data_IF_756273257199
#
_entry.id   IF_756273257199
#
_cell.length_a   1.000
_cell.length_b   1.000
_cell.length_c   1.000
_cell.angle_alpha   90.00
_cell.angle_beta   90.00
_cell.angle_gamma   90.00
#
_symmetry.space_group_name_H-M   'P 1'
#
loop_
_entity.id
_entity.type
_entity.pdbx_description
1 polymer ?
#
# COMPACT_ATOMS: atom_id res chain seq x y z
N UNK A 1 8.16 22.80 -22.09
CA UNK A 1 6.98 22.62 -21.44
C UNK A 1 6.78 22.06 -20.36
N UNK A 2 6.53 22.41 -19.28
CA UNK A 2 6.51 21.65 -18.22
C UNK A 2 4.75 21.05 -17.76
N UNK A 3 4.53 19.71 -18.69
CA UNK A 3 3.58 19.19 -18.31
C UNK A 3 3.32 18.26 -16.87
N UNK A 4 2.58 19.01 -16.25
CA UNK A 4 2.49 19.01 -14.57
C UNK A 4 1.94 17.59 -15.04
N UNK A 5 2.50 16.49 -14.56
CA UNK A 5 1.71 15.17 -14.08
C UNK A 5 1.17 15.25 -12.64
N UNK A 6 -0.07 15.72 -13.11
CA UNK A 6 -0.86 16.05 -11.74
C UNK A 6 -1.89 14.14 -11.28
N UNK A 7 -1.73 14.04 -10.33
CA UNK A 7 -2.70 12.98 -9.93
C UNK A 7 -3.95 13.05 -10.09
N UNK A 8 -5.22 12.66 -10.78
CA UNK A 8 -6.32 13.04 -10.51
C UNK A 8 -7.21 12.61 -9.72
N UNK A 9 -7.42 13.84 -8.56
CA UNK A 9 -8.30 13.21 -7.53
C UNK A 9 -9.51 13.65 -8.21
N UNK A 10 -10.18 12.89 -8.59
CA UNK A 10 -11.96 13.29 -8.82
C UNK A 10 -12.21 13.81 -6.94
N UNK A 11 -12.81 15.33 -7.02
CA UNK A 11 -13.84 15.28 -5.92
C UNK A 11 -14.78 14.16 -6.05
N UNK A 12 -14.72 13.39 -6.10
CA UNK A 12 -15.63 11.59 -5.56
C UNK A 12 -14.41 11.15 -4.58
N UNK A 13 -14.36 12.16 -3.20
CA UNK A 13 -14.66 11.96 -2.30
C UNK A 13 -16.15 11.20 -1.98
N UNK A 14 -15.69 9.96 -2.26
CA UNK A 14 -16.90 9.04 -1.35
C UNK A 14 -16.00 8.77 -0.01
N UNK A 15 -16.88 9.73 0.72
CA UNK A 15 -17.47 9.41 1.52
C UNK A 15 -18.70 9.03 0.97
N UNK A 16 -19.21 8.26 1.21
CA UNK A 16 -19.64 6.63 0.53
C UNK A 16 -18.90 5.73 0.35
N UNK A 17 -18.18 5.08 1.29
CA UNK A 17 -18.52 4.00 1.94
C UNK A 17 -20.00 3.68 1.64
N UNK A 18 -20.25 2.83 0.98
CA UNK A 18 -21.95 2.13 1.31
C UNK A 18 -21.45 1.91 2.36
N UNK A 19 -22.42 2.37 3.60
CA UNK A 19 -22.77 2.09 4.25
C UNK A 19 -23.22 0.45 3.83
N UNK A 20 -22.56 -0.34 4.43
CA UNK A 20 -22.50 -2.22 4.24
C UNK A 20 -23.93 -1.88 3.75
N UNK A 21 -24.58 -2.54 2.86
CA UNK A 21 -25.85 -2.61 2.43
C UNK A 21 -25.88 -3.97 3.63
N UNK A 22 -26.08 -3.35 4.39
CA UNK A 22 -27.09 -4.21 5.67
C UNK A 22 -28.11 -5.31 4.90
N UNK A 23 -27.40 -6.33 4.36
CA UNK A 23 -28.02 -7.75 4.13
C UNK A 23 -29.06 -7.61 3.17
N UNK A 24 -29.14 -7.92 1.98
CA UNK A 24 -29.92 -8.60 0.99
C UNK A 24 -29.59 -10.07 1.87
N UNK A 25 -30.60 -10.07 3.24
CA UNK A 25 -30.61 -11.67 3.64
C UNK A 25 -31.54 -12.19 2.50
N UNK A 26 -31.77 -12.83 1.54
CA UNK A 26 -33.01 -13.99 1.38
C UNK A 26 -33.59 -14.69 2.69
N UNK A 27 -34.48 -14.60 2.59
CA UNK A 27 -35.46 -16.09 2.91
C UNK A 27 -35.93 -16.18 4.20
N UNK A 28 -36.87 -15.78 4.77
CA UNK A 28 -37.52 -16.92 5.42
C UNK A 28 -37.73 -16.93 6.66
N UNK A 29 -39.25 -16.28 7.18
CA UNK A 29 -40.08 -17.04 8.89
C UNK A 29 -39.78 -15.63 9.78
N UNK A 30 -40.99 -14.81 10.04
CA UNK A 30 -42.42 -15.28 10.18
C UNK A 30 -43.20 -14.49 9.26
N UNK A 31 -44.16 -15.09 8.93
CA UNK A 31 -45.01 -15.73 8.91
C UNK A 31 -45.59 -15.47 10.15
N UNK A 32 -47.05 -14.92 10.13
CA UNK A 32 -48.02 -15.65 11.10
C UNK A 32 -48.05 -14.86 11.94
N UNK A 33 -48.50 -13.59 12.71
CA UNK A 33 -49.66 -13.87 13.32
C UNK A 33 -51.18 -13.76 12.21
N UNK A 34 -51.57 -14.55 12.01
CA UNK A 34 -52.42 -15.27 11.90
C UNK A 34 -52.29 -15.72 13.73
N UNK A 35 -53.77 -14.74 14.36
CA UNK A 35 -54.37 -15.08 15.30
C UNK A 35 -54.67 -16.32 14.79
N UNK A 36 -54.94 -17.35 15.56
CA UNK A 36 -55.59 -18.29 14.74
C UNK A 36 -56.80 -18.32 14.49
N UNK A 37 -56.86 -18.47 12.77
CA UNK A 37 -59.31 -18.91 12.93
C UNK A 37 -59.17 -19.78 13.99
N UNK A 38 -59.07 -19.24 15.35
CA UNK A 38 -60.81 -20.13 15.87
C UNK A 38 -61.73 -18.99 15.15
N UNK A 39 -62.74 -20.46 14.38
CA UNK A 39 -63.88 -20.30 14.21
C UNK A 39 -64.42 -18.79 14.52
N UNK A 40 -64.52 -17.65 14.06
CA UNK A 40 -65.16 -16.58 14.73
C UNK A 40 -66.31 -16.93 15.40
N UNK A 41 -66.77 -17.62 16.12
CA UNK A 41 -67.79 -17.64 16.82
C UNK A 41 -68.60 -15.98 16.68
N UNK A 42 -68.66 -15.66 15.91
CA UNK A 42 -70.01 -14.60 15.60
C UNK A 42 -70.20 -14.42 17.27
N UNK A 43 -69.26 -13.27 17.56
CA UNK A 43 -70.05 -12.41 18.93
C UNK A 43 -71.05 -11.87 18.27
N UNK A 44 -72.27 -12.63 18.96
CA UNK A 44 -73.36 -11.95 18.17
C UNK A 44 -72.94 -10.44 19.05
N UNK A 45 -72.80 -9.70 17.92
CA UNK A 45 -72.78 -8.20 18.25
C UNK A 45 -74.03 -7.80 18.78
N UNK A 46 -74.05 -6.76 19.82
CA UNK A 46 -75.24 -6.65 20.73
C UNK A 46 -75.65 -5.54 20.03
N UNK A 47 -77.43 -5.64 19.81
CA UNK A 47 -77.63 -4.77 18.97
C UNK A 47 -77.68 -3.19 19.32
N UNK A 48 -77.02 -2.52 20.87
CA UNK A 48 -76.71 -1.73 21.15
C UNK A 48 -75.21 -1.84 20.08
N UNK A 49 -73.96 -2.39 20.48
CA UNK A 49 -72.72 -2.27 19.57
C UNK A 49 -73.08 -1.99 18.02
N UNK A 50 -74.03 -2.76 17.72
CA UNK A 50 -74.43 -2.31 16.16
C UNK A 50 -75.20 -0.85 15.73
N UNK A 51 -76.13 -0.65 16.50
CA UNK A 51 -75.94 0.96 16.53
C UNK A 51 -75.24 1.60 17.08
N UNK A 52 -74.03 1.57 17.41
CA UNK A 52 -72.98 2.49 17.75
C UNK A 52 -72.06 2.73 16.64
N UNK A 53 -71.54 1.29 16.00
CA UNK A 53 -71.27 1.08 14.88
C UNK A 53 -71.57 1.62 13.45
N UNK A 54 -72.85 1.63 13.57
CA UNK A 54 -73.38 2.17 12.26
C UNK A 54 -73.80 3.53 12.22
N UNK A 55 -73.56 4.44 13.21
CA UNK A 55 -73.80 5.73 13.84
C UNK A 55 -72.03 6.27 13.60
N UNK A 56 -71.15 5.46 13.72
CA UNK A 56 -69.53 5.82 13.81
C UNK A 56 -69.56 5.84 12.45
N UNK A 57 -69.46 4.87 11.42
CA UNK A 57 -69.51 5.09 10.54
C UNK A 57 -69.95 6.04 9.27
N UNK A 58 -70.34 6.83 10.00
CA UNK A 58 -70.70 8.22 9.67
C UNK A 58 -69.34 8.83 9.76
N UNK A 59 -68.43 8.94 10.70
CA UNK A 59 -67.29 9.64 11.02
C UNK A 59 -66.31 8.80 10.03
N UNK A 60 -66.20 7.73 9.20
CA UNK A 60 -65.48 7.54 8.34
C UNK A 60 -64.86 7.77 7.18
N UNK A 61 -63.48 8.03 6.87
CA UNK A 61 -63.10 8.26 5.54
C UNK A 61 -64.53 8.17 4.02
N UNK A 62 -64.26 7.02 4.13
CA UNK A 62 -65.06 5.83 3.06
C UNK A 62 -66.37 6.82 3.05
N UNK A 63 -67.36 6.93 4.46
CA UNK A 63 -68.60 7.84 4.39
C UNK A 63 -67.99 8.84 3.99
N UNK A 64 -67.70 9.48 4.27
CA UNK A 64 -67.21 11.18 3.80
C UNK A 64 -66.60 10.96 2.48
N UNK A 65 -66.46 9.77 2.18
CA UNK A 65 -66.12 10.02 0.49
C UNK A 65 -67.32 10.27 -0.42
N UNK A 66 -68.53 9.64 0.01
CA UNK A 66 -69.71 10.05 -0.93
C UNK A 66 -70.21 11.55 -1.13
N UNK A 67 -71.19 11.16 -2.13
CA UNK A 67 -71.28 12.17 -2.56
C UNK A 67 -72.70 13.09 -1.43
N UNK A 68 -73.37 14.29 -1.78
CA UNK A 68 -74.25 14.67 -0.49
C UNK A 68 -75.55 13.95 -0.64
N UNK A 69 -76.00 13.33 -1.54
CA UNK A 69 -77.30 12.71 -1.70
C UNK A 69 -77.46 11.06 -1.34
N UNK A 70 -75.70 10.02 -1.74
CA UNK A 70 -75.44 9.31 -0.92
C UNK A 70 -75.27 9.05 0.50
N UNK A 71 -74.69 10.36 0.99
CA UNK A 71 -74.77 10.73 2.47
C UNK A 71 -75.85 11.00 2.97
N UNK A 72 -76.50 11.39 2.15
CA UNK A 72 -78.30 11.82 3.17
C UNK A 72 -78.96 10.44 2.99
N UNK A 73 -79.05 9.79 2.13
CA UNK A 73 -79.54 8.39 1.42
C UNK A 73 -79.26 7.45 2.99
N UNK A 74 -77.86 7.56 3.46
CA UNK A 74 -77.32 6.36 4.50
C UNK A 74 -77.90 6.92 5.69
N UNK A 75 -77.97 8.15 5.83
CA UNK A 75 -78.21 9.07 7.26
C UNK A 75 -79.61 8.83 7.53
N UNK A 76 -80.44 8.81 6.62
CA UNK A 76 -81.96 8.56 6.88
C UNK A 76 -82.29 6.89 6.95
N UNK A 77 -81.40 6.22 6.50
CA UNK A 77 -81.67 4.62 6.92
C UNK A 77 -81.28 4.36 8.68
N UNK A 78 -80.11 5.10 9.17
CA UNK A 78 -79.94 4.79 10.51
C UNK A 78 -80.46 5.84 11.47
N UNK A 79 -81.78 7.10 10.97
CA UNK A 79 -81.80 7.88 11.64
C UNK A 79 -82.61 8.07 13.12
N UNK A 80 -83.17 6.74 12.74
CA UNK A 80 -84.03 6.24 13.89
C UNK A 80 -84.07 5.20 14.74
N UNK A 81 -82.65 4.82 14.38
CA UNK A 81 -81.81 3.35 14.92
C UNK A 81 -81.60 3.02 15.79
N UNK A 82 -82.48 1.94 16.95
CA UNK A 82 -82.41 2.11 17.97
C UNK A 82 -82.03 0.22 18.22
N UNK A 83 -82.04 0.02 19.94
CA UNK A 83 -81.48 -1.43 19.86
C UNK A 83 -83.14 -2.02 19.93
N UNK A 84 -84.11 -1.31 20.30
CA UNK A 84 -85.83 -1.73 20.42
C UNK A 84 -86.28 -2.30 19.37
N UNK A 85 -85.57 -1.29 17.72
CA UNK A 85 -86.54 -1.49 16.62
C UNK A 85 -85.29 -2.35 15.51
N UNK A 86 -84.19 -2.70 15.98
CA UNK A 86 -83.39 -3.63 15.39
C UNK A 86 -83.79 -4.92 14.68
N UNK A 87 -84.49 -5.25 13.68
CA UNK A 87 -84.64 -6.56 13.30
C UNK A 87 -83.40 -6.82 12.40
N UNK A 88 -83.30 -8.31 11.86
CA UNK A 88 -81.93 -8.80 11.21
C UNK A 88 -82.22 -8.32 9.62
N UNK A 89 -83.40 -8.05 9.52
CA UNK A 89 -83.61 -7.51 8.03
C UNK A 89 -82.75 -6.07 7.67
N UNK A 90 -83.07 -5.29 8.99
CA UNK A 90 -82.52 -4.11 8.91
C UNK A 90 -80.91 -4.03 9.15
N UNK A 91 -80.37 -4.90 10.86
CA UNK A 91 -78.96 -5.57 10.35
C UNK A 91 -78.33 -5.63 8.86
N UNK A 92 -78.96 -6.59 8.32
CA UNK A 92 -78.66 -6.85 6.99
C UNK A 92 -78.55 -5.86 5.84
N UNK A 93 -79.70 -4.90 5.57
CA UNK A 93 -79.46 -4.15 4.87
C UNK A 93 -78.88 -3.10 5.00
N UNK A 94 -78.57 -2.53 7.11
CA UNK A 94 -77.17 -1.48 7.01
C UNK A 94 -75.78 -2.32 6.51
N UNK A 95 -75.35 -3.08 7.13
CA UNK A 95 -74.42 -3.98 7.03
C UNK A 95 -74.11 -3.95 5.53
N UNK A 96 -74.99 -4.46 4.25
CA UNK A 96 -74.77 -4.21 3.24
C UNK A 96 -74.73 -2.68 2.05
N UNK A 97 -75.21 -2.03 2.70
CA UNK A 97 -74.83 -0.83 2.54
C UNK A 97 -73.57 -0.08 3.00
N UNK A 98 -73.08 -0.41 3.62
CA UNK A 98 -71.55 -0.13 4.37
C UNK A 98 -71.16 -1.00 3.40
N UNK A 99 -70.76 -2.18 3.54
CA UNK A 99 -69.67 -3.32 2.45
C UNK A 99 -70.34 -2.45 1.19
N UNK A 100 -70.91 -2.02 0.30
CA UNK A 100 -71.25 -1.42 -1.18
C UNK A 100 -70.52 -0.03 -1.07
N UNK A 101 -70.46 0.74 0.06
CA UNK A 101 -70.34 2.03 0.49
C UNK A 101 -68.46 1.98 0.29
N UNK A 102 -67.60 0.86 1.30
CA UNK A 102 -66.39 0.44 1.44
C UNK A 102 -65.95 0.31 0.34
N UNK A 103 -66.49 -0.59 -0.92
CA UNK A 103 -66.19 -1.51 -1.60
C UNK A 103 -65.94 -0.34 -3.09
N UNK A 104 -67.11 0.69 -3.19
CA UNK A 104 -67.13 1.99 -3.62
C UNK A 104 -65.94 2.65 -3.61
N UNK A 105 -65.35 2.75 -2.46
CA UNK A 105 -64.45 3.42 -1.81
C UNK A 105 -63.39 3.37 -2.10
N UNK A 106 -62.79 1.79 -2.04
CA UNK A 106 -61.36 1.50 -1.90
C UNK A 106 -60.92 1.06 -3.69
N UNK A 107 -62.39 0.82 -4.38
CA UNK A 107 -62.37 1.02 -6.09
C UNK A 107 -62.12 1.75 -6.36
N UNK A 108 -62.36 3.37 -5.94
CA UNK A 108 -62.00 4.46 -6.36
C UNK A 108 -60.75 5.22 -6.33
N UNK A 109 -60.20 4.25 -5.04
CA UNK A 109 -58.78 4.74 -4.62
C UNK A 109 -57.82 3.90 -5.67
N UNK A 110 -58.12 2.72 -5.90
CA UNK A 110 -57.59 2.04 -6.60
C UNK A 110 -57.18 2.70 -8.14
N UNK A 111 -58.82 2.81 -8.29
CA UNK A 111 -58.83 3.49 -9.99
C UNK A 111 -57.92 5.14 -10.06
N UNK A 112 -57.90 5.93 -9.11
CA UNK A 112 -57.22 7.05 -8.95
C UNK A 112 -55.49 6.56 -9.15
N UNK A 113 -54.95 5.72 -7.83
CA UNK A 113 -53.31 4.96 -8.01
C UNK A 113 -53.25 4.36 -9.18
N UNK A 114 -53.98 3.72 -9.99
CA UNK A 114 -53.65 3.17 -11.06
C UNK A 114 -53.22 4.31 -12.36
N UNK A 115 -54.08 5.70 -12.18
CA UNK A 115 -54.16 6.50 -13.11
C UNK A 115 -52.39 7.35 -12.65
N UNK A 116 -52.50 7.64 -11.55
CA UNK A 116 -51.47 8.15 -11.05
C UNK A 116 -49.83 7.46 -11.60
N UNK A 117 -49.93 5.91 -11.18
CA UNK A 117 -48.82 4.93 -11.70
C UNK A 117 -48.44 4.92 -13.11
N UNK A 118 -49.56 5.24 -13.77
CA UNK A 118 -50.13 5.74 -15.54
C UNK A 118 -49.23 6.64 -16.00
N UNK A 119 -48.98 7.43 -15.07
CA UNK A 119 -48.62 8.57 -15.53
C UNK A 119 -46.70 8.69 -15.08
N UNK A 120 -47.07 7.98 -14.47
CA UNK A 120 -44.79 7.44 -14.04
C UNK A 120 -44.57 6.40 -14.85
N UNK A 121 -45.32 6.20 -16.40
CA UNK A 121 -44.80 4.87 -16.90
C UNK A 121 -43.51 6.13 -17.44
N UNK A 122 -42.52 5.01 -17.45
CA UNK A 122 -41.19 5.95 -18.39
C UNK A 122 -40.59 5.16 -19.03
N UNK A 123 -39.43 5.35 -20.24
CA UNK A 123 -38.64 4.33 -20.64
C UNK A 123 -37.75 3.95 -19.70
N UNK A 124 -37.08 4.80 -19.12
CA UNK A 124 -35.77 4.79 -17.94
C UNK A 124 -35.64 4.13 -17.05
N UNK A 125 -36.90 3.49 -16.75
CA UNK A 125 -37.16 2.61 -15.52
C UNK A 125 -36.72 1.31 -15.44
N UNK A 126 -36.31 0.79 -14.39
CA UNK A 126 -36.05 -0.46 -14.42
C UNK A 126 -36.87 -1.48 -15.41
N UNK A 127 -36.37 -2.74 -15.26
CA UNK A 127 -37.30 -4.06 -16.32
C UNK A 127 -38.64 -4.29 -14.94
N UNK A 128 -38.28 -4.50 -14.28
CA UNK A 128 -38.26 -5.26 -12.80
C UNK A 128 -40.05 -3.96 -12.69
N UNK A 129 -39.72 -2.97 -12.69
CA UNK A 129 -40.60 -1.97 -12.42
C UNK A 129 -41.39 -1.84 -13.25
N UNK A 130 -41.08 -1.97 -14.55
CA UNK A 130 -42.16 -1.52 -16.00
C UNK A 130 -43.24 -2.54 -15.58
N UNK A 131 -42.31 -4.19 -15.60
CA UNK A 131 -43.61 -5.71 -15.57
C UNK A 131 -44.32 -5.50 -14.18
N UNK A 132 -43.79 -4.88 -12.72
CA UNK A 132 -44.63 -4.46 -11.84
C UNK A 132 -46.13 -3.62 -12.46
N UNK A 133 -45.56 -2.63 -13.27
CA UNK A 133 -46.41 -1.91 -13.46
C UNK A 133 -47.55 -2.49 -14.32
N UNK A 134 -47.02 -3.48 -15.30
CA UNK A 134 -47.85 -4.30 -16.08
C UNK A 134 -49.17 -5.46 -15.67
N UNK A 135 -48.63 -5.45 -14.11
CA UNK A 135 -49.01 -6.94 -13.40
C UNK A 135 -50.34 -6.48 -12.88
N UNK A 136 -50.67 -4.89 -12.99
CA UNK A 136 -51.65 -4.69 -11.86
C UNK A 136 -53.17 -4.86 -12.79
N UNK A 137 -54.22 -5.52 -12.06
CA UNK A 137 -55.70 -5.91 -13.12
C UNK A 137 -56.17 -4.49 -13.08
N UNK A 138 -57.23 -4.44 -14.30
CA UNK A 138 -57.92 -4.24 -14.56
C UNK A 138 -59.22 -3.26 -13.70
N UNK A 139 -59.66 -4.77 -12.76
CA UNK A 139 -60.33 -4.94 -11.74
C UNK A 139 -60.56 -5.62 -10.51
N UNK A 140 -60.60 -5.99 -9.46
CA UNK A 140 -60.84 -6.75 -8.98
C UNK A 140 -62.42 -7.13 -8.44
N UNK A 141 -62.63 -8.58 -7.99
CA UNK A 141 -63.97 -8.68 -7.70
C UNK A 141 -64.42 -8.98 -5.89
N UNK A 142 -63.66 -8.44 -5.40
CA UNK A 142 -63.98 -8.59 -3.72
C UNK A 142 -63.26 -7.55 -2.90
N UNK A 143 -63.61 -6.62 -2.01
CA UNK A 143 -62.92 -6.06 -1.01
C UNK A 143 -61.73 -6.24 -1.13
N UNK A 144 -61.19 -7.19 -0.31
CA UNK A 144 -60.07 -7.58 -0.20
C UNK A 144 -59.04 -7.40 -1.10
N UNK A 145 -59.39 -7.88 -1.75
CA UNK A 145 -58.48 -8.02 -3.45
C UNK A 145 -58.02 -6.16 -4.30
N UNK A 146 -59.01 -5.71 -3.45
CA UNK A 146 -58.76 -4.35 -3.95
C UNK A 146 -58.09 -3.39 -3.17
N UNK A 147 -58.30 -3.75 -1.46
CA UNK A 147 -57.58 -3.10 -0.45
C UNK A 147 -56.11 -3.74 -0.35
N UNK A 148 -55.42 -5.01 -0.80
CA UNK A 148 -54.50 -5.67 -1.08
C UNK A 148 -53.44 -5.08 -2.34
N UNK A 149 -54.06 -4.71 -3.11
CA UNK A 149 -53.78 -3.69 -4.72
C UNK A 149 -53.71 -2.81 -4.68
N UNK A 150 -54.65 -1.76 -3.65
CA UNK A 150 -53.94 -0.88 -2.99
C UNK A 150 -52.89 -0.32 -2.68
N UNK A 151 -52.61 -1.22 -1.41
CA UNK A 151 -51.26 -1.16 -0.64
C UNK A 151 -50.11 -1.76 -1.55
N UNK A 152 -50.26 -2.97 -2.49
CA UNK A 152 -49.18 -2.86 -3.49
C UNK A 152 -48.64 -1.64 -4.71
N UNK A 153 -49.88 -1.05 -4.66
CA UNK A 153 -49.94 -0.10 -6.34
C UNK A 153 -48.87 0.85 -5.53
N UNK A 154 -48.95 1.52 -4.38
CA UNK A 154 -48.91 2.78 -3.37
C UNK A 154 -47.53 2.55 -3.08
N UNK A 155 -47.07 1.00 -2.85
CA UNK A 155 -45.83 0.89 -2.38
C UNK A 155 -44.85 0.96 -4.04
N UNK A 156 -45.47 0.49 -5.21
CA UNK A 156 -44.79 0.53 -6.41
C UNK A 156 -44.12 2.27 -6.69
N UNK A 157 -45.61 2.85 -6.31
CA UNK A 157 -45.43 4.35 -6.84
C UNK A 157 -44.18 4.93 -5.91
N UNK A 158 -44.22 4.81 -4.88
CA UNK A 158 -43.01 5.15 -3.85
C UNK A 158 -41.57 4.40 -4.50
N UNK A 159 -41.40 3.41 -4.82
CA UNK A 159 -40.01 2.88 -5.26
C UNK A 159 -39.80 3.41 -6.84
N UNK A 160 -40.83 3.92 -7.17
CA UNK A 160 -40.75 5.03 -9.03
C UNK A 160 -39.91 5.82 -8.63
N UNK A 161 -40.65 6.49 -7.25
CA UNK A 161 -40.40 7.83 -7.01
C UNK A 161 -38.91 8.00 -6.43
N UNK A 162 -38.46 7.06 -5.85
CA UNK A 162 -36.95 6.56 -5.22
C UNK A 162 -35.90 6.44 -6.72
N UNK A 163 -36.48 5.65 -7.36
CA UNK A 163 -35.59 5.34 -8.61
C UNK A 163 -35.39 6.49 -9.50
N UNK A 164 -36.08 7.14 -9.33
CA UNK A 164 -36.30 8.24 -10.33
C UNK A 164 -35.23 9.53 -9.31
N UNK A 165 -35.29 10.07 -8.46
CA UNK A 165 -34.63 10.44 -7.55
C UNK A 165 -33.31 10.03 -7.55
N UNK A 166 -32.60 8.81 -7.75
CA UNK A 166 -31.30 8.30 -7.77
C UNK A 166 -31.25 8.49 -8.68
N UNK A 167 -31.81 7.87 -9.93
CA UNK A 167 -31.68 8.16 -11.53
C UNK A 167 -30.79 9.94 -12.05
N UNK A 168 -31.59 10.30 -11.41
CA UNK A 168 -30.66 12.21 -11.32
C UNK A 168 -29.94 12.44 -10.68
N UNK A 169 -30.17 11.90 -9.80
CA UNK A 169 -28.26 12.07 -8.44
C UNK A 169 -27.36 11.47 -9.03
N UNK A 170 -27.62 10.21 -10.00
CA UNK A 170 -26.30 9.56 -10.51
C UNK A 170 -25.70 10.28 -11.98
N UNK A 171 -27.10 10.33 -12.51
CA UNK A 171 -26.56 11.55 -13.89
C UNK A 171 -25.42 12.81 -13.28
N UNK A 172 -26.50 13.18 -12.54
CA UNK A 172 -25.70 14.78 -11.87
C UNK A 172 -24.05 14.36 -11.52
N UNK A 173 -24.17 13.39 -10.68
CA UNK A 173 -22.49 13.02 -10.52
C UNK A 173 -21.32 12.54 -11.57
N UNK A 174 -22.18 11.94 -12.63
CA UNK A 174 -21.51 11.36 -13.93
C UNK A 174 -20.92 12.74 -14.51
N UNK A 175 -22.11 13.73 -14.62
CA UNK A 175 -22.03 14.94 -15.47
C UNK A 175 -20.61 15.71 -15.07
N UNK A 176 -20.52 15.84 -13.22
CA UNK A 176 -19.97 16.77 -12.88
C UNK A 176 -18.17 15.97 -12.94
N UNK A 177 -18.28 14.59 -12.96
CA UNK A 177 -17.28 13.64 -13.56
C UNK A 177 -16.77 13.80 -14.40
N UNK A 178 -17.31 14.01 -15.72
CA UNK A 178 -16.91 14.11 -17.05
C UNK A 178 -16.57 15.60 -16.74
N UNK A 179 -17.27 16.61 -16.50
CA UNK A 179 -16.92 17.96 -16.83
C UNK A 179 -15.43 18.49 -16.16
N UNK A 180 -15.16 17.61 -15.20
CA UNK A 180 -13.98 17.88 -14.21
C UNK A 180 -12.65 17.12 -14.62
N UNK A 181 -13.03 15.96 -15.88
CA UNK A 181 -12.00 15.33 -16.93
C UNK A 181 -11.27 16.35 -17.71
N UNK A 182 -12.37 17.34 -18.23
CA UNK A 182 -12.71 18.08 -19.42
C UNK A 182 -11.70 19.05 -19.54
N UNK A 183 -12.33 19.63 -18.64
CA UNK A 183 -11.88 21.27 -17.82
C UNK A 183 -10.35 20.75 -18.02
N UNK A 184 -9.62 19.97 -17.46
CA UNK A 184 -8.11 19.53 -17.15
C UNK A 184 -7.80 19.02 -18.29
N UNK A 185 -7.14 19.57 -19.32
CA UNK A 185 -6.75 18.95 -20.87
C UNK A 185 -5.84 17.93 -20.78
N UNK A 186 -5.12 17.94 -19.65
CA UNK A 186 -3.94 17.11 -19.53
C UNK A 186 -4.45 15.85 -19.57
N UNK A 187 -5.77 15.48 -18.93
CA UNK A 187 -6.24 13.79 -18.76
C UNK A 187 -7.06 13.74 -20.12
N UNK A 188 -5.95 12.67 -20.62
CA UNK A 188 -5.75 12.10 -21.76
C UNK A 188 -6.94 10.42 -21.59
N UNK A 189 -8.05 11.09 -21.07
CA UNK A 189 -9.02 9.75 -21.22
C UNK A 189 -10.60 9.46 -21.94
N UNK A 190 -10.53 9.01 -22.41
CA UNK A 190 -11.54 8.72 -23.61
C UNK A 190 -12.95 8.51 -22.19
N UNK A 191 -14.07 8.98 -22.92
CA UNK A 191 -15.13 9.78 -22.20
C UNK A 191 -16.42 9.42 -23.63
N UNK A 192 -16.15 8.70 -24.51
CA UNK A 192 -17.06 8.32 -25.31
C UNK A 192 -18.43 7.79 -25.17
N UNK A 193 -18.19 7.03 -24.37
CA UNK A 193 -19.18 5.68 -23.99
C UNK A 193 -19.88 6.31 -22.20
N UNK A 194 -19.78 6.54 -21.32
CA UNK A 194 -19.98 7.55 -20.44
C UNK A 194 -20.96 8.78 -20.78
N UNK A 195 -20.14 9.85 -21.68
CA UNK A 195 -21.33 10.76 -22.46
C UNK A 195 -22.34 10.21 -23.04
N UNK A 196 -22.37 8.94 -23.67
CA UNK A 196 -23.36 8.74 -24.75
C UNK A 196 -24.37 8.04 -23.84
N UNK A 197 -24.16 7.37 -22.30
CA UNK A 197 -24.94 7.51 -21.38
C UNK A 197 -25.83 8.56 -20.84
N UNK A 198 -24.87 9.29 -20.70
CA UNK A 198 -24.84 10.77 -19.94
C UNK A 198 -26.08 11.26 -20.88
N UNK A 199 -25.85 11.61 -22.02
CA UNK A 199 -26.80 12.21 -23.45
C UNK A 199 -28.06 11.28 -23.47
N UNK A 200 -28.36 9.70 -23.26
CA UNK A 200 -29.62 8.82 -23.48
C UNK A 200 -30.43 9.38 -22.38
N UNK A 201 -31.93 10.33 -22.71
CA UNK A 201 -32.83 10.56 -22.37
C UNK A 201 -33.50 9.13 -21.02
N UNK A 202 -33.30 8.08 -22.19
CA UNK A 202 -33.68 6.65 -21.70
C UNK A 202 -32.79 5.72 -21.17
N UNK A 203 -31.50 6.53 -20.31
CA UNK A 203 -30.37 5.86 -19.58
C UNK A 203 -31.04 5.28 -18.58
N UNK A 204 -31.13 3.71 -18.01
CA UNK A 204 -31.31 2.94 -16.69
C UNK A 204 -30.43 3.86 -15.76
N UNK A 205 -30.69 3.38 -14.75
CA UNK A 205 -30.13 3.69 -13.29
C UNK A 205 -28.98 2.84 -13.38
N UNK A 206 -29.04 1.51 -13.66
CA UNK A 206 -27.96 0.47 -13.65
C UNK A 206 -26.82 0.88 -15.50
N UNK A 207 -27.43 1.58 -16.34
CA UNK A 207 -26.68 1.79 -17.31
C UNK A 207 -25.34 3.27 -16.79
N UNK A 208 -26.63 4.15 -15.79
CA UNK A 208 -25.83 4.95 -15.13
C UNK A 208 -24.58 4.98 -14.79
N UNK A 209 -24.42 3.89 -13.25
CA UNK A 209 -24.05 3.34 -12.65
C UNK A 209 -22.44 2.09 -13.30
N UNK A 210 -22.84 1.90 -14.52
CA UNK A 210 -22.26 0.99 -14.91
C UNK A 210 -21.21 2.15 -15.42
N UNK A 211 -21.83 2.96 -16.11
CA UNK A 211 -20.85 4.03 -16.36
C UNK A 211 -19.93 5.09 -16.06
N UNK A 212 -20.45 5.29 -14.08
CA UNK A 212 -19.42 5.93 -13.26
C UNK A 212 -18.64 4.52 -13.02
N UNK A 213 -19.01 3.34 -13.22
CA UNK A 213 -17.86 2.46 -12.70
C UNK A 213 -16.91 2.24 -13.40
N UNK A 214 -17.29 2.54 -15.12
CA UNK A 214 -15.85 2.47 -16.10
C UNK A 214 -14.93 3.49 -15.73
N UNK A 215 -15.80 5.32 -15.87
CA UNK A 215 -15.27 6.07 -15.53
C UNK A 215 -14.06 6.12 -14.02
N UNK A 216 -14.45 5.12 -13.20
CA UNK A 216 -13.17 5.14 -12.08
C UNK A 216 -12.28 4.17 -12.70
N UNK A 217 -12.51 3.25 -13.29
CA UNK A 217 -11.42 2.03 -13.87
C UNK A 217 -10.67 2.96 -14.53
N UNK A 218 -10.90 3.71 -15.57
CA UNK A 218 -10.33 4.69 -16.43
C UNK A 218 -9.69 5.73 -15.59
N UNK A 219 -9.91 6.46 -14.49
CA UNK A 219 -9.28 6.65 -13.87
C UNK A 219 -8.23 6.50 -13.26
N UNK A 220 -8.78 5.38 -12.61
CA UNK A 220 -7.34 4.46 -11.57
C UNK A 220 -6.37 4.13 -12.64
N UNK A 221 -6.51 3.53 -13.30
CA UNK A 221 -5.76 3.56 -14.67
C UNK A 221 -4.78 4.39 -15.08
N UNK A 222 -5.18 5.74 -15.29
CA UNK A 222 -4.48 6.73 -15.40
C UNK A 222 -3.74 7.68 -14.61
N UNK A 223 -4.05 7.09 -13.16
CA UNK A 223 -3.25 7.87 -11.95
C UNK A 223 -2.24 6.83 -11.48
N UNK A 224 -2.65 5.62 -11.97
CA UNK A 224 -1.26 4.54 -11.84
C UNK A 224 0.12 4.52 -12.74
N UNK A 225 -0.32 5.21 -14.11
CA UNK A 225 0.29 5.48 -15.16
C UNK A 225 1.27 6.86 -14.49
N UNK A 226 0.56 7.86 -13.86
CA UNK A 226 1.34 9.15 -13.30
C UNK A 226 2.11 8.94 -12.41
N UNK A 227 1.58 7.82 -11.26
CA UNK A 227 2.34 7.55 -10.21
C UNK A 227 3.55 6.23 -10.61
N UNK A 228 3.46 5.76 -11.33
CA UNK A 228 4.54 5.00 -12.48
C UNK A 228 5.85 6.08 -13.03
N UNK A 229 5.14 6.98 -13.90
CA UNK A 229 5.99 8.23 -14.33
C UNK A 229 6.93 8.87 -13.27
N UNK A 230 6.12 9.51 -12.20
CA UNK A 230 6.77 10.01 -11.07
C UNK A 230 7.79 9.08 -10.28
N UNK A 231 7.48 8.00 -9.91
CA UNK A 231 8.86 7.11 -9.77
C UNK A 231 10.20 7.03 -10.46
N UNK A 232 9.73 6.72 -11.91
CA UNK A 232 10.47 6.59 -12.84
C UNK A 232 11.80 8.08 -12.76
N UNK A 233 10.85 9.27 -12.61
CA UNK A 233 11.48 10.86 -12.95
C UNK A 233 12.27 11.01 -11.27
N UNK A 234 11.68 10.52 -10.26
CA UNK A 234 12.51 10.49 -8.75
C UNK A 234 13.45 9.50 -9.28
N UNK A 235 13.57 8.21 -9.75
CA UNK A 235 14.29 7.16 -9.77
C UNK A 235 15.69 7.96 -10.66
N UNK A 236 15.56 8.44 -11.63
CA UNK A 236 16.41 9.13 -12.44
C UNK A 236 17.13 9.89 -11.57
N UNK A 237 16.44 11.18 -11.09
CA UNK A 237 17.11 12.12 -10.43
C UNK A 237 18.27 11.40 -9.12
N UNK A 238 17.76 10.43 -8.51
CA UNK A 238 18.54 9.60 -7.83
C UNK A 238 20.02 9.24 -8.17
N UNK A 239 20.14 8.59 -9.61
CA UNK A 239 21.17 7.60 -10.29
C UNK A 239 21.97 8.82 -10.84
N UNK A 240 21.00 9.91 -11.57
CA UNK A 240 22.02 11.51 -12.10
C UNK A 240 23.14 11.93 -10.60
N UNK A 241 22.49 11.79 -9.62
CA UNK A 241 23.31 12.59 -8.70
C UNK A 241 24.37 11.78 -8.29
N UNK A 242 24.56 10.56 -8.15
CA UNK A 242 25.82 9.71 -8.78
C UNK A 242 26.42 9.54 -9.51
N UNK A 243 25.96 9.84 -10.68
CA UNK A 243 26.80 9.56 -11.92
C UNK A 243 27.43 11.27 -11.69
N UNK A 244 26.55 12.64 -11.35
CA UNK A 244 27.57 14.38 -11.24
C UNK A 244 28.85 13.70 -10.72
N UNK A 245 28.58 12.80 -9.40
CA UNK A 245 29.57 12.40 -8.40
C UNK A 245 30.78 11.96 -9.28
N UNK A 246 30.66 11.37 -9.60
CA UNK A 246 31.95 10.69 -10.37
C UNK A 246 33.11 10.99 -10.69
N UNK A 247 33.44 12.33 -11.37
CA UNK A 247 34.35 13.27 -11.69
C UNK A 247 35.25 13.27 -10.84
N UNK A 248 34.25 13.72 -9.87
CA UNK A 248 35.11 14.33 -8.50
C UNK A 248 35.55 13.20 -7.91
N UNK A 249 34.82 12.39 -7.88
CA UNK A 249 35.57 11.06 -6.97
C UNK A 249 36.97 10.54 -7.52
N UNK A 250 36.92 10.13 -8.94
CA UNK A 250 37.92 9.55 -9.72
C UNK A 250 39.12 10.61 -9.41
N UNK A 251 38.93 12.28 -9.81
CA UNK A 251 40.15 13.03 -9.64
C UNK A 251 40.36 12.80 -7.75
N UNK A 252 40.04 12.48 -7.25
CA UNK A 252 40.62 12.31 -5.64
C UNK A 252 41.54 11.25 -5.69
N UNK A 253 42.26 11.54 -4.51
CA UNK A 253 43.41 11.21 -3.90
C UNK A 253 42.54 9.86 -3.07
N UNK A 254 41.72 9.56 -2.73
CA UNK A 254 41.14 8.26 -2.28
C UNK A 254 40.72 7.19 -3.50
N UNK A 255 40.43 7.86 -4.28
CA UNK A 255 40.09 6.98 -5.65
C UNK A 255 41.93 6.96 -6.47
N UNK A 256 42.56 7.69 -6.08
CA UNK A 256 43.82 7.44 -7.30
C UNK A 256 44.75 6.28 -6.60
N UNK A 257 44.65 7.00 -5.41
CA UNK A 257 46.00 5.60 -4.69
C UNK A 257 44.55 4.46 -3.83
N UNK A 258 43.82 4.06 -4.63
CA UNK A 258 43.14 2.72 -4.42
C UNK A 258 43.80 1.89 -4.31
N UNK A 259 43.27 0.74 -3.99
CA UNK A 259 43.63 -0.51 -4.62
C UNK A 259 42.96 -0.87 -6.12
N UNK A 260 43.79 -1.44 -7.52
CA UNK A 260 43.22 -1.72 -8.35
C UNK A 260 41.94 -2.34 -8.80
N UNK A 261 41.91 -3.03 -7.90
CA UNK A 261 40.57 -4.39 -7.82
C UNK A 261 39.90 -3.53 -6.90
N UNK A 262 39.88 -2.60 -6.57
CA UNK A 262 38.87 -1.66 -5.22
C UNK A 262 38.02 -0.67 -6.75
N UNK A 263 39.43 -0.21 -7.12
CA UNK A 263 39.02 0.62 -8.40
C UNK A 263 37.73 0.35 -9.50
N UNK A 264 38.21 -1.24 -9.92
CA UNK A 264 37.66 -1.98 -10.90
C UNK A 264 36.24 -1.85 -10.47
N UNK A 265 35.89 -2.35 -8.93
CA UNK A 265 34.61 -2.67 -8.31
C UNK A 265 33.60 -1.11 -8.74
N UNK A 266 34.19 -0.03 -7.85
CA UNK A 266 33.53 1.10 -7.98
C UNK A 266 33.54 1.37 -9.18
N UNK A 267 34.06 1.70 -10.43
CA UNK A 267 34.11 1.82 -12.09
C UNK A 267 33.01 0.80 -12.79
N UNK A 268 33.08 -0.24 -11.81
CA UNK A 268 31.73 -0.90 -12.43
C UNK A 268 30.32 -0.82 -11.66
N UNK A 269 30.63 -0.25 -10.85
CA UNK A 269 28.93 0.16 -9.58
C UNK A 269 28.84 1.46 -10.57
N UNK A 270 29.74 2.19 -10.82
CA UNK A 270 29.43 3.59 -11.37
C UNK A 270 28.50 3.27 -12.65
N UNK A 271 29.51 2.13 -13.48
CA UNK A 271 28.68 2.10 -15.28
C UNK A 271 26.90 1.20 -14.98
N UNK A 272 26.77 0.23 -13.91
CA UNK A 272 25.55 -0.07 -13.68
C UNK A 272 24.65 1.21 -13.30
N UNK A 273 24.83 2.06 -12.35
CA UNK A 273 24.49 3.47 -12.40
C UNK A 273 23.68 3.92 -13.70
N UNK A 274 24.91 4.02 -14.45
CA UNK A 274 24.67 4.89 -15.90
C UNK A 274 23.85 3.71 -16.66
N UNK A 275 23.94 2.72 -16.69
CA UNK A 275 23.14 1.51 -17.84
C UNK A 275 21.77 1.50 -17.10
N UNK A 276 20.99 1.54 -15.76
CA UNK A 276 19.83 2.23 -15.14
C UNK A 276 19.46 3.00 -15.36
N UNK A 277 19.84 4.30 -15.55
CA UNK A 277 19.59 5.49 -16.11
C UNK A 277 18.85 5.50 -17.13
N UNK A 278 19.95 5.02 -18.44
CA UNK A 278 19.92 4.93 -19.72
C UNK A 278 18.43 4.15 -19.82
N UNK A 279 18.21 2.99 -19.09
CA UNK A 279 16.70 2.18 -19.31
C UNK A 279 16.12 3.22 -18.41
N UNK A 280 16.18 3.86 -17.70
CA UNK A 280 15.00 4.52 -17.06
C UNK A 280 14.50 5.66 -18.56
N UNK A 281 15.43 6.17 -18.85
CA UNK A 281 14.99 7.63 -19.73
C UNK A 281 14.35 6.91 -21.01
N UNK A 282 14.43 5.40 -21.52
CA UNK A 282 14.00 4.61 -22.47
C UNK A 282 13.08 4.45 -22.24
N UNK A 283 12.53 4.65 -20.98
CA UNK A 283 11.12 3.81 -20.41
C UNK A 283 10.96 2.26 -20.45
N UNK A 284 12.02 2.32 -20.28
CA UNK A 284 12.50 0.59 -19.73
C UNK A 284 12.23 0.08 -18.22
N UNK A 285 11.94 -1.15 -17.30
CA UNK A 285 11.79 -1.43 -16.08
C UNK A 285 13.29 -1.46 -15.77
N UNK A 286 13.54 -1.28 -14.99
CA UNK A 286 14.59 -1.17 -13.96
C UNK A 286 14.07 -1.73 -12.63
N UNK A 287 14.89 -2.78 -12.36
CA UNK A 287 14.04 -3.27 -11.15
C UNK A 287 15.51 -3.09 -9.95
N UNK A 288 14.65 -2.80 -9.16
CA UNK A 288 15.61 -2.45 -7.68
C UNK A 288 16.96 -1.40 -7.86
N UNK A 289 16.15 -0.20 -8.24
CA UNK A 289 17.35 1.00 -7.99
C UNK A 289 17.58 1.14 -6.88
N UNK A 290 16.78 0.90 -5.87
CA UNK A 290 17.85 1.46 -4.03
C UNK A 290 18.58 0.14 -4.19
N UNK A 291 18.86 -0.52 -4.78
CA UNK A 291 19.54 -1.69 -4.75
C UNK A 291 21.28 -1.43 -5.85
N UNK A 292 20.80 -0.47 -6.67
CA UNK A 292 21.84 -0.15 -7.23
C UNK A 292 22.80 0.95 -6.80
N UNK A 293 22.13 1.91 -6.17
CA UNK A 293 22.22 2.72 -5.59
C UNK A 293 23.53 2.56 -4.22
N UNK A 294 22.44 1.39 -3.15
CA UNK A 294 23.55 0.85 -2.45
C UNK A 294 24.67 0.38 -3.05
N UNK A 295 24.73 -0.67 -3.97
CA UNK A 295 25.61 -1.40 -4.64
C UNK A 295 27.07 0.06 -4.88
N UNK A 296 26.53 0.49 -5.41
CA UNK A 296 27.54 2.50 -5.68
C UNK A 296 27.98 2.90 -4.52
N UNK A 297 27.05 2.93 -3.39
CA UNK A 297 27.52 3.98 -1.90
C UNK A 297 28.66 2.81 -1.16
N UNK A 298 28.37 1.51 -0.75
CA UNK A 298 29.16 0.38 -0.98
C UNK A 298 30.54 0.40 -1.42
N UNK A 299 31.01 0.36 -2.76
CA UNK A 299 32.22 0.23 -3.84
C UNK A 299 32.22 1.51 -3.09
N UNK A 300 31.78 2.99 -3.13
CA UNK A 300 32.53 4.24 -3.14
C UNK A 300 33.20 3.86 -1.71
N UNK A 301 32.42 3.63 -0.39
CA UNK A 301 33.01 3.65 1.11
C UNK A 301 34.25 2.55 0.98
N UNK A 302 34.36 1.62 -0.07
CA UNK A 302 35.26 0.54 -0.14
C UNK A 302 36.78 1.51 -0.56
N UNK A 303 36.34 2.55 -1.18
CA UNK A 303 38.04 3.37 -1.57
C UNK A 303 38.98 3.09 -0.76
N UNK A 304 39.80 3.05 -0.66
CA UNK A 304 40.88 2.73 0.52
C UNK A 304 42.46 3.38 0.14
N UNK A 305 42.01 4.74 -1.01
CA UNK A 305 43.65 5.28 -1.18
C UNK A 305 43.81 5.88 -0.01
N UNK A 306 43.06 6.79 0.79
CA UNK A 306 43.83 7.70 1.84
C UNK A 306 44.63 6.56 3.05
N UNK A 307 43.93 5.14 2.77
CA UNK A 307 44.77 4.28 3.75
C UNK A 307 46.31 3.94 3.41
N UNK A 308 46.05 3.48 1.71
CA UNK A 308 47.49 2.86 1.01
C UNK A 308 48.18 4.52 1.05
N UNK A 309 48.04 5.64 0.98
CA UNK A 309 48.90 6.76 1.15
C UNK A 309 49.69 7.08 2.15
N UNK A 310 48.68 6.76 3.43
CA UNK A 310 49.31 6.80 4.40
C UNK A 310 50.37 5.62 4.90
N UNK A 311 49.87 4.59 4.88
CA UNK A 311 50.92 3.09 4.54
C UNK A 311 52.21 3.59 3.67
N UNK A 312 52.37 4.03 2.24
CA UNK A 312 53.27 4.40 1.59
C UNK A 312 53.72 6.27 1.84
N UNK A 313 53.08 6.61 2.76
CA UNK A 313 54.38 7.64 3.88
C UNK A 313 55.01 7.13 4.76
N UNK A 314 54.57 6.31 5.43
CA UNK A 314 54.85 5.68 6.33
C UNK A 314 56.33 4.51 5.95
N UNK A 315 56.20 4.14 4.78
CA UNK A 315 57.66 3.45 3.88
C UNK A 315 58.28 4.20 3.76
N UNK A 316 57.83 5.28 3.00
CA UNK A 316 58.98 6.34 2.84
C UNK A 316 59.56 7.19 4.19
N UNK A 317 59.21 7.31 4.92
CA UNK A 317 59.94 7.58 5.95
C UNK A 317 60.58 6.68 6.45
N UNK A 318 60.42 5.26 6.58
CA UNK A 318 61.15 4.30 7.31
C UNK A 318 62.45 4.10 6.34
N UNK A 319 62.34 4.12 5.05
CA UNK A 319 63.49 3.80 4.14
C UNK A 319 64.40 4.82 4.47
N UNK A 320 63.61 6.90 4.67
CA UNK A 320 64.77 7.32 4.79
C UNK A 320 65.39 7.61 5.78
N UNK A 321 64.94 7.12 7.37
CA UNK A 321 65.70 6.99 8.60
C UNK A 321 66.42 5.55 8.64
N UNK A 322 66.34 4.64 7.53
CA UNK A 322 67.54 4.07 7.44
C UNK A 322 68.27 3.36 6.17
N UNK A 323 68.30 4.38 5.36
CA UNK A 323 69.03 4.37 3.94
C UNK A 323 70.40 3.74 4.36
N UNK A 324 70.92 4.82 5.39
CA UNK A 324 72.71 4.97 5.59
C UNK A 324 72.77 3.53 6.02
N UNK A 325 72.20 2.35 6.38
CA UNK A 325 72.21 1.24 6.95
C UNK A 325 72.52 -0.30 5.55
N UNK A 326 72.10 0.33 3.99
CA UNK A 326 71.77 0.11 2.91
C UNK A 326 73.21 0.03 2.23
N UNK A 327 73.41 -0.92 1.14
CA UNK A 327 74.70 -0.55 0.40
C UNK A 327 73.98 0.76 -0.52
N UNK A 328 75.44 1.24 -1.23
CA UNK A 328 74.59 2.70 -2.26
C UNK A 328 74.18 1.93 -3.51
N UNK A 329 74.07 0.78 -3.68
CA UNK A 329 73.26 0.28 -4.91
C UNK A 329 72.14 0.05 -4.56
N UNK A 330 71.84 -0.70 -3.09
CA UNK A 330 70.74 -0.70 -2.42
C UNK A 330 70.02 0.25 -2.15
N UNK A 331 70.49 1.29 -1.51
CA UNK A 331 69.99 2.77 -1.84
C UNK A 331 69.16 3.39 -3.35
N UNK A 332 70.04 3.20 -4.03
CA UNK A 332 69.41 3.47 -5.53
C UNK A 332 68.35 2.78 -6.14
N UNK A 333 68.62 1.51 -5.78
CA UNK A 333 67.76 0.72 -5.99
C UNK A 333 66.12 0.62 -5.54
N UNK A 334 65.55 1.06 -3.85
CA UNK A 334 64.76 0.72 -3.81
C UNK A 334 64.15 2.82 -3.64
N UNK A 335 64.89 3.76 -3.79
CA UNK A 335 64.82 4.62 -4.37
C UNK A 335 64.01 4.75 -5.59
N UNK A 336 64.33 4.40 -6.71
CA UNK A 336 63.46 3.54 -7.55
C UNK A 336 62.55 3.11 -8.08
N UNK A 337 62.54 2.10 -6.56
CA UNK A 337 61.01 1.29 -6.61
C UNK A 337 60.08 2.23 -5.74
N UNK A 338 60.56 2.91 -4.82
CA UNK A 338 59.62 3.48 -4.07
C UNK A 338 59.11 4.67 -4.79
N UNK A 339 60.04 5.43 -5.52
CA UNK A 339 59.38 6.44 -6.88
C UNK A 339 58.24 5.78 -7.89
N UNK A 340 58.76 4.28 -8.57
CA UNK A 340 58.28 4.00 -9.07
C UNK A 340 56.84 3.29 -8.80
N UNK A 341 56.56 2.95 -7.49
CA UNK A 341 55.77 2.52 -6.78
C UNK A 341 54.59 3.27 -6.97
N UNK A 342 54.78 4.92 -6.50
CA UNK A 342 53.70 6.01 -6.33
C UNK A 342 53.22 6.53 -7.82
N UNK A 343 53.59 6.18 -9.04
CA UNK A 343 53.26 5.78 -9.78
C UNK A 343 52.81 5.07 -10.26
N UNK A 344 52.53 3.65 -9.68
CA UNK A 344 52.37 2.92 -10.49
C UNK A 344 50.48 2.31 -10.78
N UNK A 345 50.25 1.96 -11.47
CA UNK A 345 48.88 1.60 -12.00
C UNK A 345 48.13 0.15 -10.71
N UNK A 346 49.10 -0.46 -10.09
CA UNK A 346 48.75 -1.26 -9.39
C UNK A 346 49.51 -1.16 -7.72
N UNK A 347 49.37 0.36 -7.76
CA UNK A 347 49.58 0.42 -6.10
C UNK A 347 48.36 0.44 -5.04
N UNK A 348 48.68 0.02 -3.80
CA UNK A 348 48.16 -0.86 -3.19
C UNK A 348 48.50 -1.21 -2.25
N UNK A 349 47.89 -1.27 -0.75
CA UNK A 349 48.46 -2.14 0.60
C UNK A 349 49.67 -3.17 0.30
N UNK A 350 49.04 -4.13 -0.70
CA UNK A 350 50.19 -5.29 -1.02
C UNK A 350 51.43 -4.50 -1.40
N UNK A 351 51.60 -4.15 -2.59
CA UNK A 351 52.49 -3.57 -3.23
C UNK A 351 53.64 -2.83 -1.83
N UNK A 352 53.24 -2.08 -0.77
CA UNK A 352 53.71 -1.05 0.09
C UNK A 352 54.15 -2.16 0.68
N UNK A 353 53.67 -3.31 1.56
CA UNK A 353 53.95 -3.94 2.31
C UNK A 353 55.30 -5.21 1.74
N UNK A 354 54.87 -5.17 0.73
CA UNK A 354 55.94 -6.14 -0.08
C UNK A 354 57.44 -5.53 -0.13
N UNK A 355 57.18 -4.41 -0.51
CA UNK A 355 58.45 -3.49 -0.64
C UNK A 355 59.06 -3.33 0.60
N UNK A 356 58.41 -2.95 1.64
CA UNK A 356 58.20 -2.62 3.00
C UNK A 356 59.32 -4.01 3.26
N UNK A 357 58.65 -5.17 3.10
CA UNK A 357 59.92 -6.33 3.79
C UNK A 357 60.77 -6.62 2.66
N UNK A 358 61.01 -6.65 1.70
CA UNK A 358 62.22 -5.98 0.82
C UNK A 358 63.08 -5.50 1.48
N UNK A 359 62.86 -4.14 1.67
CA UNK A 359 63.84 -3.27 2.39
C UNK A 359 64.15 -3.80 3.69
N UNK A 360 63.53 -4.41 4.79
CA UNK A 360 63.45 -5.09 5.90
C UNK A 360 64.37 -5.95 5.96
N UNK A 361 64.60 -6.60 4.58
CA UNK A 361 65.31 -7.83 4.99
C UNK A 361 66.65 -7.22 4.39
N UNK A 362 66.77 -6.40 3.19
CA UNK A 362 68.25 -5.90 2.93
C UNK A 362 68.83 -5.37 3.99
N UNK A 363 68.49 -4.94 4.44
CA UNK A 363 69.15 -3.97 5.88
C UNK A 363 69.48 -4.80 6.85
N UNK A 364 68.85 -6.09 6.90
CA UNK A 364 69.66 -7.05 7.99
C UNK A 364 70.47 -8.06 7.17
N UNK A 365 70.53 -8.24 5.95
CA UNK A 365 71.79 -9.10 5.12
C UNK A 365 72.74 -8.37 4.99
N UNK A 366 72.48 -6.76 4.95
CA UNK A 366 73.81 -5.65 5.03
C UNK A 366 74.33 -6.10 6.38
N UNK A 367 73.51 -5.82 7.70
CA UNK A 367 74.37 -5.66 9.03
C UNK A 367 74.72 -6.87 9.19
N UNK A 368 74.69 -8.31 8.41
CA UNK A 368 75.06 -8.98 8.68
C UNK A 368 76.21 -9.87 7.96
N UNK A 369 76.47 -9.03 6.53
CA UNK A 369 78.06 -8.83 5.85
C UNK A 369 78.98 -7.58 6.36
N UNK A 370 78.40 -6.88 7.26
CA UNK A 370 79.01 -6.27 7.84
C UNK A 370 80.19 -6.63 9.00
N UNK A 371 79.67 -7.53 9.51
CA UNK A 371 80.30 -8.13 10.87
C UNK A 371 81.09 -9.49 10.48
N UNK A 372 81.08 -10.31 9.39
CA UNK A 372 81.95 -11.12 9.08
C UNK A 372 83.39 -10.29 7.90
N UNK A 373 84.11 -9.49 8.65
CA UNK A 373 85.56 -9.54 8.27
C UNK A 373 86.79 -10.50 9.62
N UNK A 374 86.86 -11.36 9.49
CA UNK A 374 87.79 -11.97 10.24
C UNK A 374 89.37 -11.82 9.44
N UNK A 375 89.71 -10.40 10.23
CA UNK A 375 91.65 -10.14 9.85
C UNK A 375 92.46 -11.56 9.91
N UNK A 376 92.62 -12.07 8.74
CA UNK A 376 93.42 -13.30 8.37
C UNK A 376 94.64 -13.20 9.78
N UNK A 377 94.62 -14.09 10.92
CA UNK A 377 95.70 -14.00 12.32
C UNK A 377 96.96 -14.21 11.43
N UNK A 378 97.77 -13.47 11.21
CA UNK A 378 99.84 -13.80 10.89
C UNK A 378 99.87 -14.81 12.07
N UNK A 379 100.52 -15.92 12.06
CA UNK A 379 100.72 -16.86 13.17
C UNK A 379 102.07 -16.17 13.43
N UNK A 380 102.07 -15.97 14.71
CA UNK A 380 103.09 -16.01 16.00
C UNK A 380 103.14 -17.38 16.53
N UNK A 381 103.91 -18.08 16.70
CA UNK A 381 104.28 -19.60 17.36
C UNK A 381 105.00 -18.91 18.74
N UNK A 382 104.17 -19.58 19.66
CA UNK A 382 105.12 -19.30 21.02
C UNK A 382 104.44 -21.03 21.36
N UNK A 383 104.89 -22.26 22.17
CA UNK A 383 104.64 -23.29 22.55
C UNK A 383 104.72 -23.21 23.74
N UNK A 384 103.68 -23.79 24.25
CA UNK A 384 102.94 -24.46 25.73
C UNK A 384 104.08 -24.46 26.86
N UNK A 385 103.37 -24.18 28.12
CA UNK A 385 103.30 -24.75 29.41
C UNK A 385 104.48 -24.74 30.56
N UNK A 386 104.35 -24.19 31.78
CA UNK A 386 104.36 -25.39 33.11
C UNK A 386 103.61 -25.05 34.36
N UNK A 387 102.77 -25.54 34.86
CA UNK A 387 102.08 -25.31 36.02
C UNK A 387 102.78 -25.35 37.37
N UNK A 388 101.78 -25.57 38.33
CA UNK A 388 100.41 -25.66 38.58
C UNK A 388 99.77 -24.72 40.05
N UNK A 389 98.78 -25.39 40.39
CA UNK A 389 98.27 -24.85 41.60
C UNK A 389 98.37 -23.65 42.44
N UNK A 390 97.45 -23.27 43.47
CA UNK A 390 96.59 -23.63 44.89
C UNK A 390 95.32 -23.54 45.01
N UNK A 391 94.54 -24.40 44.66
CA UNK A 391 93.31 -24.87 45.43
C UNK A 391 92.16 -23.75 46.54
N UNK A 392 90.78 -24.09 46.53
CA UNK A 392 89.68 -24.36 47.16
C UNK A 392 89.31 -23.11 47.51
N UNK A 393 87.97 -22.94 47.82
CA UNK A 393 87.08 -23.62 48.55
C UNK A 393 85.30 -23.06 48.13
N UNK A 394 84.78 -24.04 48.36
CA UNK A 394 82.95 -24.16 49.04
C UNK A 394 81.70 -23.79 47.81
N UNK A 395 81.14 -24.95 47.19
CA UNK A 395 79.60 -25.45 48.02
C UNK A 395 78.78 -24.20 46.87
N UNK A 396 77.63 -24.76 47.01
CA UNK A 396 76.54 -25.51 47.38
C UNK A 396 75.76 -25.89 45.85
N UNK A 397 75.51 -27.45 46.02
CA UNK A 397 73.88 -27.82 45.65
C UNK A 397 73.38 -27.17 43.73
N UNK A 398 73.59 -28.45 43.04
CA UNK A 398 72.74 -28.57 42.14
C UNK A 398 71.06 -28.90 42.47
N UNK A 399 70.46 -28.30 41.95
CA UNK A 399 69.02 -28.78 42.11
C UNK A 399 68.02 -27.69 41.34
N UNK A 400 67.10 -28.08 39.97
CA UNK A 400 66.25 -27.85 39.24
C UNK A 400 66.21 -26.63 39.37
N UNK A 401 65.10 -26.05 37.92
CA UNK A 401 63.75 -26.87 37.36
C UNK A 401 63.87 -26.38 36.01
N UNK A 402 63.28 -27.55 34.98
CA UNK A 402 62.84 -27.77 33.19
C UNK A 402 61.96 -26.64 33.73
N UNK A 403 62.00 -25.44 33.52
CA UNK A 403 60.50 -24.61 32.73
C UNK A 403 60.81 -23.29 32.85
N UNK A 404 61.17 -22.91 31.32
CA UNK A 404 60.98 -21.92 30.83
C UNK A 404 60.01 -21.59 29.73
N UNK A 405 59.67 -22.68 29.10
CA UNK A 405 58.97 -23.26 28.16
C UNK A 405 57.34 -23.21 28.17
N UNK A 406 56.64 -23.35 29.75
CA UNK A 406 55.62 -23.32 29.68
C UNK A 406 54.80 -21.93 30.40
N UNK A 407 55.63 -20.96 30.92
CA UNK A 407 54.91 -20.19 31.31
C UNK A 407 54.74 -19.02 30.38
N UNK A 408 55.37 -18.93 29.13
CA UNK A 408 54.66 -18.25 27.81
C UNK A 408 53.54 -18.54 27.03
N UNK A 409 53.10 -19.94 27.60
CA UNK A 409 51.94 -20.58 26.90
C UNK A 409 50.43 -20.09 27.68
N UNK A 410 50.90 -20.28 29.24
CA UNK A 410 49.76 -19.91 30.07
C UNK A 410 49.47 -18.19 30.27
N UNK A 411 50.62 -17.57 29.92
CA UNK A 411 50.38 -15.98 29.52
C UNK A 411 49.61 -16.04 28.19
N UNK A 412 50.02 -16.25 27.00
CA UNK A 412 48.71 -16.52 26.06
C UNK A 412 47.62 -16.81 26.00
N UNK A 413 47.46 -17.78 26.86
CA UNK A 413 45.93 -18.61 26.70
C UNK A 413 45.17 -17.88 27.84
N UNK A 414 46.02 -17.12 28.99
CA UNK A 414 45.37 -16.18 29.82
C UNK A 414 44.65 -14.60 28.93
N UNK A 415 45.77 -14.58 28.23
CA UNK A 415 45.41 -12.96 27.28
C UNK A 415 43.91 -13.18 26.61
N UNK A 416 43.99 -14.42 26.24
CA UNK A 416 42.75 -15.23 24.82
C UNK A 416 41.66 -15.05 25.94
N UNK A 417 41.60 -15.63 27.00
CA UNK A 417 40.66 -15.52 27.23
C UNK A 417 39.70 -14.46 28.39
N UNK A 418 40.90 -13.02 28.76
CA UNK A 418 39.93 -12.28 29.22
C UNK A 418 39.38 -11.24 27.85
N UNK A 419 40.01 -11.11 26.79
CA UNK A 419 39.30 -10.74 25.57
C UNK A 419 37.97 -11.24 24.88
N UNK A 420 37.45 -12.40 25.51
CA UNK A 420 36.45 -13.13 25.18
C UNK A 420 35.52 -12.95 26.36
N UNK A 421 35.97 -12.75 27.48
CA UNK A 421 35.07 -12.55 28.39
C UNK A 421 34.44 -11.20 28.39
N UNK A 422 35.21 -9.96 28.03
CA UNK A 422 35.05 -8.41 28.09
C UNK A 422 34.07 -8.24 27.33
N UNK A 423 33.62 -8.87 26.41
CA UNK A 423 32.74 -8.76 25.25
C UNK A 423 31.12 -9.23 25.42
N UNK A 424 30.72 -9.85 26.45
CA UNK A 424 29.28 -10.22 26.83
C UNK A 424 28.72 -9.30 27.53
N UNK A 425 29.10 -8.21 27.96
CA UNK A 425 28.15 -6.99 28.86
C UNK A 425 28.60 -5.65 27.90
N UNK A 426 27.66 -5.34 27.30
CA UNK A 426 27.07 -4.28 27.18
C UNK A 426 26.39 -4.02 25.59
N UNK A 427 25.32 -3.96 25.79
CA UNK A 427 23.61 -3.75 24.88
C UNK A 427 23.72 -4.69 23.85
#
# INVERSE_FOLDING_TARGET
MKKSNKILALGLGLSLIFAPATSLVSNNINLVYAEESQEKQEKEVSPEEFVAYANEFVDSDEFKALDEKDQKTYKELIKDLTAENLGQDEIDEINKTIDDIKFSYIKDKYDKLKQELDGLKADNLSDDLKEKIKSYEDSYQTYDKYFEAVDKIENTIKSIEIYNKDLKSHKDVLKKAIKAIEDNKNFKIDLNNEKAVLENKNAKLDEVDNAIKNLNIKVNAYNKKVEEEKNRLSNMAKLEEKMDGEKSTKESTNYKKASKAIRQDFDKKIQAVKDAYNKLDKKEKVENVDQIISNYNSAFDKLDGDKNLEAYNKLFTYYNENKEKLSKEDQKKYEDLIEKLDKSEDFGMDKINELKSQIEKAIKDDEDSATLKKVGAKKIGVQKSSGPKVKRSRSFVRTGVKSVGIVLIVLVVAGLAYFFVAKKDKK
#
